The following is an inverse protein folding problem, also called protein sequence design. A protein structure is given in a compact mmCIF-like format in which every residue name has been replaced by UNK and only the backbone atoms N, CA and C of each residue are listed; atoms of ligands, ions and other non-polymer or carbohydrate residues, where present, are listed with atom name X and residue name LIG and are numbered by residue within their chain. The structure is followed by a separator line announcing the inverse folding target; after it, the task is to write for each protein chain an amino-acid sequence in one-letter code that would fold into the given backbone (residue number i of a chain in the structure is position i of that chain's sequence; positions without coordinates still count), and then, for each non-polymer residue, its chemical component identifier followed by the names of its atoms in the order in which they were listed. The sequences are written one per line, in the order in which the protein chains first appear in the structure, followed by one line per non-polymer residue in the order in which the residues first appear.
data_IF_432565988459
#
_entry.id   IF_432565988459
#
_cell.length_a   1.000
_cell.length_b   1.000
_cell.length_c   1.000
_cell.angle_alpha   90.00
_cell.angle_beta   90.00
_cell.angle_gamma   90.00
#
_symmetry.space_group_name_H-M   'P 1'
#
loop_
_entity.id
_entity.type
_entity.pdbx_description
1 polymer ?
#
# COMPACT_ATOMS: atom_id res chain seq x y z
N UNK A 1 1.60 4.03 1.38
CA UNK A 1 2.38 4.80 2.35
C UNK A 1 1.71 5.53 3.59
N UNK A 2 1.65 6.48 4.34
CA UNK A 2 1.60 7.71 4.68
C UNK A 2 0.81 8.58 3.39
N UNK A 3 1.83 9.32 2.88
CA UNK A 3 2.07 10.44 2.12
C UNK A 3 1.79 9.54 0.58
N UNK A 4 2.42 8.73 0.09
CA UNK A 4 2.50 7.80 -1.30
C UNK A 4 1.91 6.34 -0.93
N UNK A 5 0.88 6.16 -2.74
CA UNK A 5 0.27 5.41 -2.66
C UNK A 5 1.72 4.51 -4.41
N UNK A 6 1.75 3.18 -4.10
CA UNK A 6 3.10 2.83 -4.91
C UNK A 6 2.03 1.60 -5.75
N UNK A 7 2.25 1.69 -6.94
CA UNK A 7 1.37 0.92 -7.77
C UNK A 7 2.48 -0.21 -8.59
N UNK A 8 2.00 -1.07 -8.56
CA UNK A 8 2.70 -2.76 -9.49
C UNK A 8 1.81 -3.14 -10.08
N UNK A 9 2.55 -3.51 -11.16
CA UNK A 9 1.44 -3.97 -12.23
C UNK A 9 1.68 -5.10 -12.93
N UNK A 10 1.28 -6.59 -12.61
CA UNK A 10 1.55 -7.74 -12.81
C UNK A 10 1.34 -8.75 -14.03
N UNK A 11 1.91 -8.67 -14.80
CA UNK A 11 1.39 -10.36 -15.68
C UNK A 11 2.30 -11.39 -16.02
N UNK A 12 1.45 -12.19 -15.72
CA UNK A 12 2.55 -14.16 -15.87
C UNK A 12 3.51 -14.11 -14.98
N UNK A 13 3.06 -13.74 -13.74
CA UNK A 13 3.91 -13.76 -12.49
C UNK A 13 5.29 -12.59 -12.49
N UNK A 14 5.48 -11.64 -13.30
CA UNK A 14 6.38 -10.84 -13.85
C UNK A 14 5.73 -8.83 -13.55
N UNK A 15 6.74 -8.60 -12.82
CA UNK A 15 6.25 -6.88 -12.84
C UNK A 15 6.54 -6.41 -14.28
N UNK A 16 5.43 -5.91 -14.48
CA UNK A 16 5.91 -5.20 -16.58
C UNK A 16 5.62 -3.43 -16.02
N UNK A 17 5.06 -3.08 -15.21
CA UNK A 17 4.94 -1.23 -14.72
C UNK A 17 5.35 -1.18 -13.47
N UNK A 18 5.59 0.01 -12.97
CA UNK A 18 5.52 0.55 -11.62
C UNK A 18 5.36 1.88 -11.69
N UNK A 19 5.04 2.87 -11.05
CA UNK A 19 4.19 3.87 -10.78
C UNK A 19 4.08 4.17 -8.90
N UNK A 20 3.86 5.49 -9.01
CA UNK A 20 3.42 6.35 -7.71
C UNK A 20 2.74 7.86 -8.15
N UNK A 21 1.76 7.64 -7.05
CA UNK A 21 1.33 8.89 -7.04
C UNK A 21 1.69 9.36 -5.50
N UNK A 22 1.40 10.68 -5.27
CA UNK A 22 2.14 11.52 -4.04
C UNK A 22 0.48 11.82 -3.17
N UNK A 23 -0.70 10.83 -3.14
CA UNK A 23 -1.69 10.61 -2.68
C UNK A 23 -1.74 9.86 -1.53
N UNK A 24 -1.69 9.41 -0.34
CA UNK A 24 -2.42 7.95 0.39
C UNK A 24 -3.17 8.74 1.59
N UNK A 25 -3.03 7.68 3.19
CA UNK A 25 -3.30 8.42 3.90
C UNK A 25 -3.36 9.31 4.46
N UNK A 26 -2.39 10.19 4.31
CA UNK A 26 -2.49 11.56 4.60
C UNK A 26 -3.16 12.75 4.10
N UNK A 27 -3.94 12.41 3.23
CA UNK A 27 -4.79 13.36 2.72
C UNK A 27 -6.19 13.13 3.77
N UNK A 28 -6.88 11.69 4.23
CA UNK A 28 -7.77 11.58 5.19
C UNK A 28 -7.64 11.84 6.44
N UNK A 29 -6.04 12.10 7.12
CA UNK A 29 -5.64 12.85 7.83
C UNK A 29 -5.93 14.42 8.43
N UNK A 30 -5.45 15.10 6.62
CA UNK A 30 -5.99 16.72 6.96
C UNK A 30 -7.09 16.83 6.75
N UNK A 31 -8.19 15.81 5.99
CA UNK A 31 -9.41 16.39 6.05
C UNK A 31 -9.75 16.38 7.24
N UNK A 32 -9.27 15.05 8.42
CA UNK A 32 -9.71 15.09 9.97
C UNK A 32 -9.43 16.57 10.44
N UNK A 33 -8.27 17.14 10.25
CA UNK A 33 -7.89 17.70 10.49
C UNK A 33 -8.24 19.28 10.61
N UNK A 34 -8.39 19.50 9.20
CA UNK A 34 -9.29 21.02 8.92
C UNK A 34 -10.59 21.01 9.20
N UNK A 35 -11.69 19.31 9.05
CA UNK A 35 -12.58 19.58 10.01
C UNK A 35 -13.11 20.29 11.13
N UNK A 36 -12.15 19.51 12.26
CA UNK A 36 -11.93 19.66 13.49
C UNK A 36 -11.18 20.66 13.97
N UNK A 37 -10.39 21.28 13.27
CA UNK A 37 -9.63 22.46 13.33
C UNK A 37 -8.53 21.89 14.88
N UNK A 38 -7.74 20.54 14.09
CA UNK A 38 -6.83 20.42 14.69
C UNK A 38 -5.34 19.92 14.25
N UNK A 39 -4.69 19.30 15.04
CA UNK A 39 -3.03 19.19 14.67
C UNK A 39 -3.49 18.09 13.93
N UNK A 40 -1.84 17.64 13.10
CA UNK A 40 -2.02 16.85 12.71
C UNK A 40 -2.10 15.19 13.09
N UNK A 41 -0.74 15.53 13.91
CA UNK A 41 -0.31 14.29 15.02
C UNK A 41 -2.48 13.54 15.97
N UNK A 42 -3.07 14.93 16.38
CA UNK A 42 -4.18 14.49 16.99
C UNK A 42 -5.15 14.17 15.71
N UNK A 43 -5.31 14.48 14.67
CA UNK A 43 -6.22 13.86 13.17
C UNK A 43 -5.94 12.69 13.19
N UNK A 44 -4.12 12.29 13.25
CA UNK A 44 -3.78 10.80 12.77
C UNK A 44 -4.21 9.91 13.85
N UNK A 45 -3.78 10.36 15.50
CA UNK A 45 -4.47 9.53 16.46
C UNK A 45 -6.48 9.46 16.48
N UNK A 46 -6.78 10.07 15.78
CA UNK A 46 -8.06 9.71 15.56
C UNK A 46 -8.73 8.88 14.55
N UNK A 47 -8.50 9.36 13.20
CA UNK A 47 -7.83 8.18 12.79
C UNK A 47 -7.63 6.53 13.02
N UNK A 48 -6.80 6.74 13.57
CA UNK A 48 -6.24 5.42 13.88
C UNK A 48 -7.01 4.61 14.77
N UNK A 49 -7.68 5.34 15.63
CA UNK A 49 -8.53 4.93 16.88
C UNK A 49 -10.26 4.52 16.68
N UNK A 50 -10.74 5.53 15.34
CA UNK A 50 -11.72 5.08 14.98
C UNK A 50 -11.71 3.72 14.53
N UNK A 51 -10.81 3.62 13.66
CA UNK A 51 -10.56 1.72 13.36
C UNK A 51 -11.19 0.85 14.07
N UNK A 52 -10.88 0.85 15.63
CA UNK A 52 -11.00 0.26 16.79
C UNK A 52 -12.10 0.19 17.74
N UNK A 53 -12.43 1.93 17.42
CA UNK A 53 -13.71 2.16 18.78
C UNK A 53 -14.79 2.84 17.63
N UNK A 54 -16.01 2.88 18.34
CA UNK A 54 -16.79 3.44 17.75
C UNK A 54 -16.71 4.55 18.08
N UNK A 55 -16.58 4.90 18.85
CA UNK A 55 -16.48 6.64 19.06
C UNK A 55 -14.85 6.80 19.55
N UNK A 56 -14.46 8.45 19.83
CA UNK A 56 -13.43 9.06 19.90
C UNK A 56 -13.45 9.89 20.54
N UNK A 57 -12.96 10.26 22.02
CA UNK A 57 -13.04 11.99 22.32
C UNK A 57 -11.95 12.32 22.50
N UNK A 58 -11.76 13.91 21.49
CA UNK A 58 -10.19 14.54 21.98
C UNK A 58 -10.78 16.13 22.29
N UNK A 59 -9.94 16.98 22.61
CA UNK A 59 -10.26 18.60 22.89
C UNK A 59 -9.40 18.96 21.22
N UNK A 60 -10.21 20.01 20.77
CA UNK A 60 -9.62 20.77 19.95
C UNK A 60 -9.26 21.99 20.15
N UNK A 61 -8.32 23.21 18.86
CA UNK A 61 -7.61 24.15 19.94
C UNK A 61 -8.37 25.17 20.35
N UNK A 62 -8.82 24.79 20.80
CA UNK A 62 -10.16 25.94 22.01
C UNK A 62 -10.22 25.18 22.83
N UNK A 63 -9.78 23.74 23.49
CA UNK A 63 -9.74 23.11 24.63
C UNK A 63 -11.26 22.54 24.80
N UNK A 64 -12.17 23.01 23.76
CA UNK A 64 -13.31 21.96 23.74
C UNK A 64 -13.47 20.53 23.38
N UNK A 65 -13.74 19.56 24.46
CA UNK A 65 -14.39 18.25 24.58
C UNK A 65 -15.04 18.18 23.22
N UNK A 66 -14.54 17.55 22.02
CA UNK A 66 -15.02 16.81 20.86
C UNK A 66 -15.55 15.15 21.03
N UNK A 67 -16.44 14.86 20.64
CA UNK A 67 -16.84 13.07 20.40
C UNK A 67 -16.88 13.35 18.84
N UNK A 68 -16.50 12.28 18.56
CA UNK A 68 -16.57 12.08 17.11
C UNK A 68 -16.27 10.01 16.76
N UNK A 69 -17.64 9.75 16.09
CA UNK A 69 -17.78 8.29 15.59
C UNK A 69 -17.40 7.84 14.46
N UNK A 70 -17.10 6.78 14.23
CA UNK A 70 -16.81 5.76 13.15
C UNK A 70 -17.33 6.86 11.67
N UNK A 71 -18.56 6.34 11.90
CA UNK A 71 -19.43 6.96 11.03
C UNK A 71 -19.25 8.54 10.55
N UNK A 72 -19.46 9.38 11.29
CA UNK A 72 -18.38 11.07 11.09
C UNK A 72 -16.72 10.65 10.45
N UNK A 73 -16.26 10.17 10.46
CA UNK A 73 -14.64 10.01 10.07
C UNK A 73 -14.81 9.57 8.65
N UNK A 74 -16.22 8.05 8.60
CA UNK A 74 -16.03 7.56 6.74
C UNK A 74 -16.89 9.19 6.06
N UNK A 75 -17.83 9.85 6.56
CA UNK A 75 -17.97 10.77 6.33
C UNK A 75 -17.66 12.05 5.65
N UNK A 76 -16.98 12.60 6.65
CA UNK A 76 -15.59 13.58 6.30
C UNK A 76 -14.29 12.92 5.45
N UNK A 77 -14.13 11.88 5.39
CA UNK A 77 -12.95 10.87 4.31
C UNK A 77 -13.50 10.76 3.33
N UNK A 78 -14.60 10.76 2.87
CA UNK A 78 -15.43 10.21 1.49
C UNK A 78 -14.47 11.53 0.58
N UNK A 79 -14.67 12.31 0.50
CA UNK A 79 -14.27 13.31 -0.95
C UNK A 79 -12.71 12.62 -0.92
N UNK A 80 -11.64 12.69 0.41
CA UNK A 80 -10.58 12.13 0.24
C UNK A 80 -10.19 11.08 -0.66
N UNK A 81 -11.02 9.91 0.00
CA UNK A 81 -10.93 8.74 -0.84
C UNK A 81 -11.44 8.86 -2.06
N UNK A 82 -12.43 9.11 -2.47
CA UNK A 82 -12.42 9.32 -3.81
C UNK A 82 -11.28 9.86 -4.35
N UNK A 83 -11.12 10.79 -4.02
CA UNK A 83 -9.93 11.82 -4.60
C UNK A 83 -8.97 10.66 -5.00
N UNK A 84 -8.09 10.25 -3.98
CA UNK A 84 -7.09 9.15 -3.99
C UNK A 84 -7.71 7.71 -4.74
N UNK A 85 -8.60 7.17 -4.67
CA UNK A 85 -9.22 5.76 -5.57
C UNK A 85 -9.08 6.43 -7.03
N UNK A 86 -9.67 7.79 -7.38
CA UNK A 86 -9.62 8.36 -8.46
C UNK A 86 -7.78 8.34 -9.58
N UNK A 87 -7.41 9.14 -8.88
CA UNK A 87 -6.12 9.31 -9.26
C UNK A 87 -4.89 7.69 -9.52
N UNK A 88 -5.50 6.59 -8.17
CA UNK A 88 -4.84 5.25 -8.55
C UNK A 88 -5.25 5.02 -9.53
N UNK A 89 -6.71 4.70 -10.09
CA UNK A 89 -7.44 3.88 -11.00
C UNK A 89 -6.95 4.95 -12.41
N UNK A 90 -6.92 6.22 -12.43
CA UNK A 90 -6.18 6.66 -13.76
C UNK A 90 -4.35 6.40 -13.66
N UNK A 91 -3.75 6.59 -12.95
CA UNK A 91 -2.06 6.10 -13.14
C UNK A 91 -2.14 4.08 -13.21
N UNK A 92 -2.95 3.79 -13.20
CA UNK A 92 -3.36 2.07 -13.24
C UNK A 92 -3.59 2.11 -14.83
N UNK A 93 -4.30 2.86 -15.28
CA UNK A 93 -5.02 3.15 -16.39
C UNK A 93 -3.68 2.99 -17.45
N UNK A 94 -3.02 4.34 -17.24
CA UNK A 94 -2.03 5.03 -17.50
C UNK A 94 -0.85 4.23 -18.09
N UNK A 95 -0.22 3.35 -16.79
CA UNK A 95 0.44 2.60 -16.81
C UNK A 95 0.25 0.70 -17.33
N UNK A 96 -0.97 0.68 -17.81
CA UNK A 96 -1.26 -0.60 -18.50
C UNK A 96 -1.88 0.17 -20.19
N UNK A 97 -1.21 1.16 -20.38
CA UNK A 97 -1.45 1.55 -21.17
C UNK A 97 -3.09 1.91 -22.35
N UNK A 98 -3.53 2.17 -21.22
CA UNK A 98 -4.86 3.09 -21.34
C UNK A 98 -5.90 1.41 -20.89
N UNK A 99 -5.49 0.49 -20.71
CA UNK A 99 -6.28 -0.77 -20.70
C UNK A 99 -6.92 -1.37 -18.84
N UNK A 100 -7.75 -1.76 -18.63
CA UNK A 100 -8.40 -1.82 -17.40
C UNK A 100 -7.22 -3.34 -17.21
N UNK A 101 -7.06 -3.39 -16.01
CA UNK A 101 -6.73 -4.62 -15.26
C UNK A 101 -7.42 -5.46 -14.60
N UNK A 102 -7.42 -6.87 -14.59
CA UNK A 102 -8.25 -8.27 -14.16
C UNK A 102 -8.96 -7.84 -12.73
N UNK A 103 -8.03 -7.33 -12.05
CA UNK A 103 -8.10 -7.82 -10.31
C UNK A 103 -7.27 -6.63 -9.99
N UNK A 104 -7.35 -5.73 -9.11
CA UNK A 104 -6.15 -5.04 -8.01
C UNK A 104 -6.38 -5.15 -6.20
N UNK A 105 -5.33 -5.47 -5.95
CA UNK A 105 -5.04 -6.51 -4.51
C UNK A 105 -4.70 -4.89 -3.96
N UNK A 106 -5.27 -4.42 -2.50
CA UNK A 106 -4.66 -3.85 -2.10
C UNK A 106 -4.13 -3.69 -0.80
N UNK A 107 -2.81 -3.46 -0.52
CA UNK A 107 -2.13 -3.52 0.65
C UNK A 107 -1.72 -2.44 2.17
N UNK A 108 -1.69 -2.17 2.74
CA UNK A 108 -0.87 -0.97 3.88
C UNK A 108 -2.56 -0.90 4.54
N UNK A 109 -2.19 0.43 4.96
CA UNK A 109 -3.57 0.57 5.89
C UNK A 109 -4.16 1.49 5.56
N UNK A 110 -3.83 2.70 4.37
CA UNK A 110 -4.64 3.39 3.42
C UNK A 110 -6.07 2.36 2.67
N UNK A 111 -5.82 1.30 2.56
CA UNK A 111 -7.28 0.85 1.76
C UNK A 111 -8.51 0.29 2.76
N UNK A 112 -7.75 0.17 4.10
CA UNK A 112 -8.63 0.05 5.20
C UNK A 112 -9.90 0.97 5.46
N UNK A 113 -9.85 2.08 5.13
CA UNK A 113 -11.10 3.49 4.49
C UNK A 113 -12.09 2.84 4.30
N UNK A 114 -13.10 3.17 4.73
CA UNK A 114 -14.29 2.92 4.27
C UNK A 114 -14.76 3.63 3.03
N UNK A 115 -15.28 2.72 1.90
CA UNK A 115 -15.81 2.81 0.66
C UNK A 115 -14.32 2.63 -0.34
N UNK A 116 -13.31 2.24 0.17
CA UNK A 116 -11.69 2.68 -0.87
C UNK A 116 -11.90 1.58 -1.49
N UNK A 117 -12.50 0.33 -1.80
CA UNK A 117 -12.01 -0.69 -2.45
C UNK A 117 -13.36 -0.43 -3.38
N UNK A 118 -14.87 -0.02 -3.15
CA UNK A 118 -15.56 0.03 -3.95
C UNK A 118 -15.70 1.32 -5.33
N UNK A 119 -14.95 2.33 -4.18
CA UNK A 119 -14.28 3.67 -5.75
C UNK A 119 -13.76 3.27 -6.04
N UNK A 120 -12.27 2.67 -5.79
CA UNK A 120 -11.48 2.13 -6.77
C UNK A 120 -12.21 1.02 -7.61
N UNK A 121 -12.91 0.35 -7.50
CA UNK A 121 -13.48 -0.52 -8.20
C UNK A 121 -14.48 0.29 -9.57
N UNK A 122 -15.53 1.21 -8.69
CA UNK A 122 -15.92 2.37 -10.03
C UNK A 122 -15.36 3.12 -10.66
N UNK A 123 -14.20 3.70 -10.48
CA UNK A 123 -13.19 4.65 -11.38
C UNK A 123 -12.57 3.53 -12.44
N UNK A 124 -12.13 2.16 -11.89
CA UNK A 124 -11.35 1.08 -12.85
C UNK A 124 -12.39 0.39 -13.38
N UNK A 125 -14.10 0.81 -13.56
CA UNK A 125 -14.98 0.06 -14.26
C UNK A 125 -14.51 -1.90 -13.66
N UNK A 126 -14.30 -1.80 -12.36
CA UNK A 126 -14.21 -3.24 -12.10
C UNK A 126 -15.49 -3.51 -11.47
N UNK A 127 -15.93 -4.92 -11.37
CA UNK A 127 -17.22 -5.27 -9.92
C UNK A 127 -16.17 -5.23 -8.66
N UNK A 128 -16.94 -5.18 -7.60
CA UNK A 128 -15.97 -5.07 -6.51
C UNK A 128 -15.47 -6.18 -5.65
N UNK A 129 -15.76 -7.78 -6.47
CA UNK A 129 -15.24 -8.79 -5.76
C UNK A 129 -13.24 -8.79 -6.90
N UNK A 130 -13.49 -7.64 -7.60
CA UNK A 130 -11.56 -7.53 -8.38
C UNK A 130 -11.15 -7.05 -7.49
N UNK A 131 -11.73 -5.80 -6.50
CA UNK A 131 -10.98 -4.94 -5.74
C UNK A 131 -10.54 -5.61 -4.25
N UNK A 132 -9.87 -6.15 -3.61
CA UNK A 132 -10.01 -6.85 -2.36
C UNK A 132 -8.03 -5.76 -1.43
N UNK A 133 -8.84 -6.28 -0.29
CA UNK A 133 -7.66 -5.95 0.65
C UNK A 133 -7.09 -7.15 0.89
N UNK A 134 -5.53 -7.02 0.88
CA UNK A 134 -4.91 -8.40 1.28
C UNK A 134 -4.35 -8.16 2.00
N UNK A 135 -4.43 -9.12 3.25
CA UNK A 135 -4.00 -9.27 5.01
C UNK A 135 -3.54 -10.05 5.70
N UNK A 136 -4.73 -11.05 6.42
CA UNK A 136 -4.20 -11.73 7.13
C UNK A 136 -4.13 -12.96 6.50
N UNK A 137 -4.83 -13.11 5.64
CA UNK A 137 -4.93 -14.66 4.62
C UNK A 137 -3.72 -14.73 4.10
N UNK A 138 -2.82 -13.72 3.41
CA UNK A 138 -1.12 -13.79 2.56
C UNK A 138 -0.27 -14.02 4.29
N UNK A 139 -0.56 -13.57 5.34
CA UNK A 139 0.15 -13.44 6.11
C UNK A 139 -0.22 -15.15 6.71
N UNK A 140 -1.06 -16.12 6.14
CA UNK A 140 -1.03 -17.37 7.27
C UNK A 140 -0.06 -18.17 7.12
N UNK A 141 1.17 -18.47 6.76
CA UNK A 141 2.44 -19.23 6.69
C UNK A 141 3.04 -18.61 7.80
N UNK A 142 3.27 -16.91 7.59
CA UNK A 142 3.98 -16.39 8.86
C UNK A 142 3.74 -16.85 10.02
N UNK A 143 4.88 -16.89 11.41
CA UNK A 143 5.17 -16.92 12.38
C UNK A 143 5.53 -16.68 13.26
N UNK A 144 4.60 -15.90 13.93
CA UNK A 144 5.08 -14.72 14.87
C UNK A 144 5.93 -14.91 16.32
N UNK A 145 6.74 -14.69 16.84
CA UNK A 145 7.24 -15.47 17.92
C UNK A 145 6.40 -14.40 19.03
N UNK A 146 6.19 -13.73 18.87
CA UNK A 146 5.55 -12.18 19.62
C UNK A 146 3.91 -12.33 19.55
N UNK A 147 3.81 -12.12 21.16
CA UNK A 147 2.07 -12.38 21.09
C UNK A 147 1.27 -10.77 20.63
N UNK A 148 0.42 -10.69 20.18
CA UNK A 148 -0.31 -9.87 20.25
C UNK A 148 -0.61 -8.99 18.95
N UNK A 149 0.57 -9.22 17.66
CA UNK A 149 0.82 -8.53 16.70
C UNK A 149 -0.78 -9.00 16.06
N UNK A 150 -0.52 -7.85 15.44
CA UNK A 150 -2.51 -7.98 14.76
C UNK A 150 -1.86 -8.45 12.83
N UNK A 151 -2.46 -9.38 12.77
CA UNK A 151 -1.78 -10.04 11.11
C UNK A 151 -2.92 -9.20 10.39
N UNK A 152 -2.63 -7.89 9.87
CA UNK A 152 -3.43 -7.29 8.78
C UNK A 152 -2.64 -7.30 7.92
N UNK A 153 -3.20 -5.93 6.59
CA UNK A 153 -2.80 -5.52 5.53
C UNK A 153 -1.74 -4.72 5.73
N UNK A 154 -1.48 -4.20 6.94
CA UNK A 154 -0.82 -3.32 7.10
C UNK A 154 1.11 -4.18 7.44
N UNK A 155 1.09 -5.39 7.37
CA UNK A 155 1.98 -6.06 7.34
C UNK A 155 2.61 -6.30 6.16
N UNK A 156 1.89 -6.64 5.30
CA UNK A 156 2.24 -7.58 4.13
C UNK A 156 3.27 -6.74 3.02
N UNK A 157 3.46 -5.76 3.26
CA UNK A 157 4.51 -5.05 2.91
C UNK A 157 6.19 -5.05 3.85
N UNK A 158 6.16 -4.93 4.35
CA UNK A 158 7.46 -5.03 5.76
C UNK A 158 8.14 -6.43 5.49
N UNK A 159 6.38 -7.64 5.66
CA UNK A 159 7.10 -9.24 5.64
C UNK A 159 7.32 -8.98 4.30
N UNK A 160 7.15 -8.90 3.17
CA UNK A 160 7.26 -8.95 1.76
C UNK A 160 8.58 -8.68 1.50
N UNK A 161 8.92 -7.82 2.00
CA UNK A 161 10.78 -6.78 1.47
C UNK A 161 11.75 -7.93 2.76
N UNK A 162 11.55 -8.62 3.53
CA UNK A 162 12.09 -9.26 4.98
C UNK A 162 12.18 -10.58 3.64
N UNK A 163 11.23 -11.08 3.36
CA UNK A 163 11.48 -12.21 2.53
C UNK A 163 11.94 -12.35 1.15
N UNK A 164 12.17 -11.04 0.71
CA UNK A 164 12.32 -10.84 -0.68
C UNK A 164 13.91 -10.92 -0.68
N UNK A 165 14.37 -9.69 0.57
CA UNK A 165 15.82 -9.52 1.01
C UNK A 165 16.44 -10.89 1.32
N UNK A 166 15.59 -12.09 2.12
CA UNK A 166 16.50 -13.51 2.36
C UNK A 166 16.71 -14.70 1.55
N UNK A 167 15.24 -14.28 0.13
CA UNK A 167 15.45 -14.81 -0.79
C UNK A 167 16.79 -14.93 -1.96
N UNK A 168 16.36 -13.21 -2.38
CA UNK A 168 17.75 -12.79 -3.20
C UNK A 168 18.91 -12.85 -2.33
N UNK A 169 19.27 -12.99 -1.63
CA UNK A 169 20.60 -12.96 -0.47
C UNK A 169 21.38 -14.23 -0.85
N UNK A 170 20.32 -15.56 -1.25
CA UNK A 170 20.56 -16.81 -1.52
C UNK A 170 20.76 -17.05 -3.33
N UNK A 171 20.33 -16.16 -3.89
CA UNK A 171 20.40 -16.07 -5.43
C UNK A 171 21.27 -15.34 -5.97
N UNK A 172 22.08 -14.17 -5.31
CA UNK A 172 23.15 -13.93 -6.19
C UNK A 172 24.43 -15.11 -6.26
N UNK A 173 25.18 -14.90 -7.26
CA UNK A 173 26.34 -15.67 -7.74
C UNK A 173 26.90 -14.15 -8.38
N UNK A 174 28.36 -14.72 -7.83
CA UNK A 174 30.09 -13.48 -8.85
C UNK A 174 30.26 -14.14 -9.44
N UNK A 175 30.17 -14.06 -10.39
CA UNK A 175 31.29 -14.33 -11.68
C UNK A 175 32.76 -13.49 -11.92
N UNK A 176 33.38 -13.69 -12.36
CA UNK A 176 34.83 -13.03 -12.80
C UNK A 176 34.56 -12.65 -14.56
N UNK A 177 34.21 -11.82 -14.75
CA UNK A 177 34.53 -10.90 -15.90
C UNK A 177 35.68 -9.94 -16.23
N UNK A 178 36.84 -10.89 -17.39
CA UNK A 178 37.85 -9.52 -17.07
C UNK A 178 38.60 -9.01 -15.97
N UNK A 179 38.33 -10.07 -15.02
CA UNK A 179 39.24 -10.01 -13.68
C UNK A 179 38.36 -9.22 -12.73
N UNK A 180 37.24 -8.77 -13.19
CA UNK A 180 36.61 -7.82 -12.44
C UNK A 180 35.32 -8.79 -11.51
N UNK A 181 34.83 -8.95 -10.28
CA UNK A 181 33.77 -9.26 -9.70
C UNK A 181 32.58 -8.90 -10.27
N UNK A 182 31.46 -9.61 -10.96
CA UNK A 182 30.20 -9.15 -11.43
C UNK A 182 29.12 -10.01 -10.42
N UNK A 183 28.44 -9.44 -9.68
CA UNK A 183 27.34 -9.61 -8.99
C UNK A 183 26.19 -9.66 -9.82
N UNK A 184 25.46 -11.11 -10.44
CA UNK A 184 24.76 -11.69 -10.89
C UNK A 184 23.15 -12.08 -9.98
N UNK A 185 22.12 -12.01 -10.37
CA UNK A 185 21.21 -12.49 -10.18
C UNK A 185 20.44 -13.67 -10.44
N UNK A 186 20.69 -14.83 -9.60
CA UNK A 186 20.66 -16.26 -10.69
C UNK A 186 18.69 -16.51 -10.08
N UNK A 187 18.27 -16.42 -10.79
CA UNK A 187 17.09 -17.03 -11.51
C UNK A 187 16.92 -18.49 -11.42
N UNK A 188 17.80 -19.17 -11.57
CA UNK A 188 17.96 -20.45 -12.39
C UNK A 188 18.23 -20.50 -13.70
N UNK A 189 18.60 -19.48 -14.56
CA UNK A 189 19.04 -19.03 -15.56
C UNK A 189 20.27 -18.56 -15.99
N UNK A 190 20.82 -18.33 -15.62
CA UNK A 190 21.99 -16.88 -15.63
C UNK A 190 22.72 -17.12 -17.23
N UNK A 191 22.76 -16.65 -17.59
CA UNK A 191 23.87 -16.92 -18.91
C UNK A 191 25.23 -16.05 -19.07
N UNK A 192 25.99 -16.05 -20.19
CA UNK A 192 26.92 -15.14 -20.40
C UNK A 192 26.41 -14.07 -20.41
N UNK A 193 25.49 -14.27 -21.13
CA UNK A 193 24.90 -12.35 -21.17
C UNK A 193 24.42 -11.35 -20.49
N UNK A 194 23.60 -12.31 -19.55
CA UNK A 194 23.33 -11.56 -18.17
C UNK A 194 24.95 -11.21 -17.46
N UNK A 195 25.84 -12.14 -17.50
CA UNK A 195 27.26 -11.15 -16.77
C UNK A 195 27.75 -9.83 -17.76
N UNK A 196 27.75 -10.57 -19.24
CA UNK A 196 28.42 -8.79 -19.92
C UNK A 196 27.34 -7.74 -20.05
N UNK A 197 26.26 -8.22 -19.80
CA UNK A 197 24.88 -6.94 -19.75
C UNK A 197 25.24 -6.37 -18.55
N UNK A 198 25.39 -6.94 -17.35
CA UNK A 198 25.88 -6.48 -15.63
C UNK A 198 27.67 -5.97 -15.62
N UNK A 199 28.54 -6.43 -16.40
CA UNK A 199 29.67 -6.04 -16.37
C UNK A 199 29.47 -4.44 -17.22
N UNK A 200 28.77 -3.89 -17.95
CA UNK A 200 28.49 -2.86 -19.13
C UNK A 200 29.49 -2.89 -20.32
#
# INVERSE_FOLDING_TARGET
GAGTSDISIVKDGSIIAFGMIPLAGDEVTEAIAKKYLTDFETAEYIKRACERKKSVSFKDIFGSKIQVTKEDIAQISEDAVKNITKNIADRILELNGGQCVSAVFVVGGGGKHEGFTESLAHYLGLPNERVAIRGAEVLSQVQFEQEGIRKDSTLVTPLGICMTYYEQKNNFIHVMVNEQRVKLYDNGKVSVLDACVSYG
#
